data_IF_931089387983
#
_entry.id   IF_931089387983
#
_cell.length_a   1.000
_cell.length_b   1.000
_cell.length_c   1.000
_cell.angle_alpha   90.00
_cell.angle_beta   90.00
_cell.angle_gamma   90.00
#
_symmetry.space_group_name_H-M   'P 1'
#
loop_
_entity.id
_entity.type
_entity.pdbx_description
1 polymer ?
#
# COMPACT_ATOMS: atom_id res chain seq x y z
N UNK A 1 22.32 2.15 -5.12
CA UNK A 1 22.41 2.77 -3.83
C UNK A 1 21.53 1.30 -3.06
N UNK A 2 22.09 1.60 -1.85
CA UNK A 2 21.89 0.32 -0.80
C UNK A 2 21.26 0.93 0.28
N UNK A 3 19.83 0.69 0.46
CA UNK A 3 19.33 0.86 1.57
C UNK A 3 18.80 -0.05 2.95
N UNK A 4 19.72 0.22 3.79
CA UNK A 4 19.31 -0.75 5.17
C UNK A 4 18.42 -0.49 6.21
N UNK A 5 17.16 -1.40 6.63
CA UNK A 5 16.59 -1.04 7.63
C UNK A 5 17.02 -1.44 9.08
N UNK A 6 17.68 -0.75 9.67
CA UNK A 6 18.27 -1.57 11.24
C UNK A 6 16.81 -1.37 12.20
N UNK A 7 16.27 -1.99 13.09
CA UNK A 7 15.49 -2.06 14.16
C UNK A 7 16.40 -2.43 14.96
N UNK A 8 16.84 -0.99 16.11
CA UNK A 8 17.86 -1.52 17.17
C UNK A 8 17.39 -0.91 18.40
N UNK A 9 15.71 -1.84 18.78
CA UNK A 9 15.38 -1.38 20.17
C UNK A 9 16.16 -1.92 21.64
N UNK A 10 17.19 -2.32 21.69
CA UNK A 10 18.03 -2.62 22.85
C UNK A 10 19.04 -0.83 22.68
N UNK A 11 19.30 -0.31 21.74
CA UNK A 11 19.84 0.77 21.51
C UNK A 11 21.38 0.50 22.26
N UNK A 12 22.02 -0.97 21.40
CA UNK A 12 23.05 -0.83 21.17
C UNK A 12 24.01 -0.01 20.28
N UNK A 13 25.32 0.16 21.15
CA UNK A 13 26.06 1.11 20.79
C UNK A 13 27.39 0.27 20.44
N UNK A 14 27.91 1.22 19.21
CA UNK A 14 29.25 0.49 18.73
C UNK A 14 29.34 -0.88 17.96
N UNK A 15 27.60 -1.21 17.43
CA UNK A 15 27.77 -2.21 16.10
C UNK A 15 28.19 -1.67 15.39
N UNK A 16 29.12 -2.57 14.31
CA UNK A 16 29.51 -2.39 13.12
C UNK A 16 28.70 -3.66 12.11
N UNK A 17 28.55 -3.33 10.92
CA UNK A 17 27.81 -3.94 10.02
C UNK A 17 28.16 -3.87 9.08
N UNK A 18 28.60 -4.90 7.90
CA UNK A 18 28.48 -5.15 6.19
C UNK A 18 27.62 -5.98 6.13
N UNK A 19 26.71 -5.39 6.34
CA UNK A 19 25.25 -6.52 5.81
C UNK A 19 24.82 -5.76 3.87
N UNK A 20 24.60 -6.97 3.14
CA UNK A 20 24.45 -6.67 2.29
C UNK A 20 23.77 -7.38 1.10
N UNK A 21 23.62 -7.00 -0.29
CA UNK A 21 22.65 -7.77 -1.26
C UNK A 21 23.66 -8.45 -2.21
N UNK A 22 23.84 -9.69 -2.76
CA UNK A 22 24.64 -10.32 -3.58
C UNK A 22 23.58 -10.32 -4.69
N UNK A 23 24.29 -9.85 -5.86
CA UNK A 23 23.96 -9.70 -7.52
C UNK A 23 24.60 -10.98 -8.18
N UNK A 24 23.96 -11.64 -8.90
CA UNK A 24 24.11 -12.51 -9.79
C UNK A 24 24.26 -12.03 -11.21
N UNK A 25 25.07 -11.83 -12.07
CA UNK A 25 24.31 -10.88 -13.48
C UNK A 25 25.05 -11.63 -14.55
N UNK A 26 24.45 -11.32 -15.60
CA UNK A 26 25.21 -12.33 -16.91
C UNK A 26 25.39 -11.01 -18.16
N UNK A 27 26.68 -10.66 -18.69
CA UNK A 27 26.93 -10.08 -19.71
C UNK A 27 26.54 -9.98 -21.06
N UNK A 28 25.63 -11.32 -20.94
CA UNK A 28 24.43 -11.41 -22.21
C UNK A 28 22.87 -11.11 -21.67
N UNK A 29 22.63 -10.08 -22.86
CA UNK A 29 21.33 -9.61 -22.22
C UNK A 29 20.38 -10.85 -22.37
N UNK A 30 18.91 -10.55 -21.97
CA UNK A 30 17.89 -11.56 -22.26
C UNK A 30 17.21 -10.65 -23.20
N UNK A 31 16.50 -11.36 -23.85
CA UNK A 31 15.53 -11.02 -24.97
C UNK A 31 13.97 -10.08 -24.23
N UNK A 32 13.91 -10.35 -23.10
CA UNK A 32 12.91 -9.30 -22.30
C UNK A 32 13.00 -9.30 -20.84
N UNK A 33 13.36 -7.93 -20.54
CA UNK A 33 13.60 -6.85 -19.33
C UNK A 33 12.55 -6.95 -18.52
N UNK A 34 13.26 -7.87 -17.08
CA UNK A 34 12.04 -7.64 -16.38
C UNK A 34 12.13 -6.06 -15.28
N UNK A 35 10.83 -6.06 -15.06
CA UNK A 35 10.69 -4.83 -13.77
C UNK A 35 9.87 -5.33 -12.54
N UNK A 36 9.82 -4.18 -11.69
CA UNK A 36 9.16 -4.47 -10.39
C UNK A 36 8.77 -3.27 -9.99
N UNK A 37 7.03 -3.32 -10.13
CA UNK A 37 6.14 -2.52 -9.13
C UNK A 37 5.59 -2.26 -8.41
N UNK A 38 5.52 -1.64 -7.69
CA UNK A 38 5.28 -1.28 -6.21
C UNK A 38 3.82 -1.26 -6.30
N UNK A 39 3.15 -1.75 -5.43
CA UNK A 39 1.08 -1.15 -5.50
C UNK A 39 0.99 -1.03 -4.12
N UNK A 40 0.17 -0.66 -3.54
CA UNK A 40 -0.61 -0.61 -2.49
C UNK A 40 -0.87 0.64 -1.91
N UNK A 41 -0.55 0.90 -0.48
CA UNK A 41 -0.70 2.05 0.27
C UNK A 41 0.22 2.68 0.12
N UNK A 42 0.31 4.08 0.24
CA UNK A 42 1.26 5.62 0.51
C UNK A 42 1.70 5.41 2.15
N UNK A 43 3.32 5.59 2.21
CA UNK A 43 3.83 5.65 3.45
C UNK A 43 3.45 7.00 4.49
N UNK A 44 2.00 7.11 4.40
CA UNK A 44 1.96 7.94 5.06
C UNK A 44 0.45 7.68 6.05
N UNK A 45 0.20 8.92 6.62
CA UNK A 45 -0.58 8.78 7.93
C UNK A 45 -2.34 8.61 7.84
N UNK A 46 -2.78 8.99 6.56
CA UNK A 46 -4.01 8.94 6.09
C UNK A 46 -4.86 7.97 6.05
N UNK A 47 -3.99 6.94 5.72
CA UNK A 47 -4.42 5.28 5.87
C UNK A 47 -4.15 4.88 7.15
N UNK A 48 -4.52 5.35 8.75
CA UNK A 48 -4.24 4.84 9.74
C UNK A 48 -5.29 3.97 10.11
N UNK A 49 -5.14 2.61 10.97
CA UNK A 49 -5.82 1.65 11.57
C UNK A 49 -6.54 2.03 13.47
N UNK A 50 -7.76 2.58 13.50
CA UNK A 50 -7.45 2.30 15.03
C UNK A 50 -7.38 1.12 15.73
N UNK A 51 -7.51 1.37 17.16
CA UNK A 51 -6.96 0.54 18.15
C UNK A 51 -8.55 -0.30 18.15
N UNK A 52 -8.15 -1.67 18.63
CA UNK A 52 -9.01 -2.88 19.10
C UNK A 52 -9.93 -3.49 18.28
N UNK A 53 -9.32 -3.09 16.98
CA UNK A 53 -10.00 -3.69 15.85
C UNK A 53 -9.53 -4.40 14.71
N UNK A 54 -10.15 -5.81 13.97
CA UNK A 54 -9.75 -6.20 12.68
C UNK A 54 -10.72 -5.31 11.37
N UNK A 55 -9.38 -4.59 10.67
CA UNK A 55 -9.78 -3.59 9.66
C UNK A 55 -9.43 -3.62 8.23
N UNK A 56 -9.61 -4.30 7.42
CA UNK A 56 -9.19 -3.96 5.86
C UNK A 56 -8.97 -2.71 5.45
N UNK A 57 -7.33 -2.35 5.20
CA UNK A 57 -7.18 -1.05 4.12
C UNK A 57 -6.76 -1.91 2.50
N UNK A 58 -7.25 -0.51 1.44
CA UNK A 58 -7.38 -0.93 0.20
C UNK A 58 -6.24 0.56 -0.09
N UNK A 59 -5.47 -0.40 -0.54
CA UNK A 59 -4.50 0.32 -2.13
C UNK A 59 -4.75 0.37 -3.12
N UNK A 60 -4.87 1.12 -4.51
CA UNK A 60 -4.99 1.21 -5.41
C UNK A 60 -4.07 1.32 -6.48
N UNK A 61 -3.95 0.24 -7.36
CA UNK A 61 -3.43 1.06 -8.70
C UNK A 61 -4.76 1.37 -9.59
N UNK A 62 -4.92 2.53 -9.59
CA UNK A 62 -6.45 2.64 -11.05
C UNK A 62 -6.27 2.58 -12.14
N UNK A 63 -7.06 2.48 -12.76
CA UNK A 63 -6.97 2.26 -14.62
C UNK A 63 -6.65 3.16 -15.33
N UNK A 64 -7.08 4.05 -15.15
CA UNK A 64 -6.12 5.53 -15.47
C UNK A 64 -4.70 5.04 -15.54
N UNK A 65 -3.89 5.13 -14.14
CA UNK A 65 -2.49 4.52 -14.03
C UNK A 65 -1.90 3.83 -15.13
N UNK A 66 -2.51 2.32 -14.97
CA UNK A 66 -2.29 1.54 -15.66
C UNK A 66 -2.38 1.71 -17.53
N UNK A 67 -3.19 2.66 -17.53
CA UNK A 67 -3.49 2.84 -19.09
C UNK A 67 -2.50 3.74 -19.40
N UNK A 68 -1.56 4.85 -18.45
CA UNK A 68 -0.95 5.89 -19.29
C UNK A 68 1.00 4.93 -18.95
N UNK A 69 0.86 4.32 -18.16
CA UNK A 69 1.97 3.33 -17.19
C UNK A 69 2.86 2.12 -18.36
N UNK A 70 1.60 1.43 -18.24
CA UNK A 70 1.69 -0.32 -18.83
C UNK A 70 2.02 0.05 -20.72
N UNK A 71 2.69 -0.62 -21.26
CA UNK A 71 3.13 -1.14 -22.38
C UNK A 71 1.69 -1.40 -23.57
N UNK A 72 1.27 -1.10 -24.69
CA UNK A 72 0.15 -1.88 -25.37
C UNK A 72 -0.20 -3.46 -25.32
N UNK A 73 0.33 -4.07 -25.14
CA UNK A 73 0.58 -5.64 -24.95
C UNK A 73 0.25 -6.23 -23.24
N UNK A 74 0.89 -5.01 -22.20
CA UNK A 74 0.18 -5.40 -20.77
C UNK A 74 1.77 -5.61 -20.51
N UNK A 75 1.30 -6.54 -19.44
CA UNK A 75 2.56 -7.07 -18.72
C UNK A 75 2.20 -8.28 -17.92
N UNK A 76 3.24 -9.40 -18.15
CA UNK A 76 3.15 -10.58 -17.52
C UNK A 76 3.98 -10.56 -16.17
N UNK A 77 2.85 -10.40 -14.66
CA UNK A 77 3.29 -10.65 -13.67
C UNK A 77 3.66 -12.08 -13.10
N UNK A 78 4.60 -12.77 -12.91
CA UNK A 78 4.98 -13.78 -12.83
C UNK A 78 5.67 -14.15 -11.18
N UNK A 79 5.94 -13.18 -10.06
CA UNK A 79 6.05 -13.06 -8.87
C UNK A 79 5.50 -12.37 -8.39
N UNK A 80 5.34 -12.17 -6.98
CA UNK A 80 5.05 -11.15 -5.90
C UNK A 80 5.29 -11.39 -4.25
N UNK A 81 5.64 -10.29 -3.74
CA UNK A 81 6.09 -10.27 -2.54
C UNK A 81 5.15 -9.06 -1.52
N UNK A 82 4.75 -9.73 -0.93
CA UNK A 82 3.91 -9.27 0.21
C UNK A 82 4.15 -8.40 1.40
N UNK A 83 3.74 -7.43 1.56
CA UNK A 83 4.42 -6.59 3.30
C UNK A 83 3.61 -6.04 3.64
N UNK A 84 4.07 -5.93 4.99
CA UNK A 84 2.89 -5.19 6.06
C UNK A 84 4.14 -5.11 7.31
N UNK A 85 3.95 -4.90 8.19
CA UNK A 85 4.26 -4.65 9.71
C UNK A 85 3.45 -5.72 10.31
N UNK A 86 3.84 -5.35 11.85
CA UNK A 86 3.68 -6.58 12.73
C UNK A 86 1.87 -6.78 13.30
N UNK A 87 1.04 -5.72 12.57
CA UNK A 87 -0.12 -6.42 12.73
C UNK A 87 -0.88 -6.49 11.52
N UNK A 88 -0.58 -6.87 10.10
CA UNK A 88 -0.56 -7.57 9.02
C UNK A 88 -0.70 -9.09 9.37
N UNK A 89 -2.16 -9.46 9.08
CA UNK A 89 -2.90 -11.05 9.19
C UNK A 89 -3.32 -11.66 7.86
N UNK A 90 -3.93 -10.60 7.14
CA UNK A 90 -3.92 -11.86 5.67
C UNK A 90 -3.49 -10.51 4.86
N UNK A 91 -3.07 -10.70 3.42
CA UNK A 91 -3.28 -9.83 2.03
C UNK A 91 -3.77 -10.50 1.08
N UNK A 92 -4.19 -9.52 -0.10
CA UNK A 92 -4.07 -10.09 -1.30
C UNK A 92 -4.08 -8.52 -2.34
N UNK A 93 -4.51 -9.28 -3.61
CA UNK A 93 -4.77 -8.45 -4.67
C UNK A 93 -5.75 -8.88 -5.37
N UNK A 94 -6.27 -8.15 -5.66
CA UNK A 94 -7.61 -7.82 -6.61
C UNK A 94 -7.54 -7.32 -8.04
N UNK A 95 -7.73 -8.23 -9.05
CA UNK A 95 -7.62 -7.78 -10.52
C UNK A 95 -8.80 -7.24 -11.02
N UNK A 96 -9.00 -6.21 -11.38
CA UNK A 96 -10.12 -5.69 -12.08
C UNK A 96 -10.15 -5.51 -13.74
N UNK A 97 -11.20 -6.02 -14.32
CA UNK A 97 -10.77 -5.48 -15.69
C UNK A 97 -12.27 -4.96 -16.07
N UNK A 98 -12.60 -4.24 -17.20
CA UNK A 98 -13.78 -3.27 -17.14
C UNK A 98 -14.87 -3.25 -16.12
N UNK A 99 -14.22 -3.08 -15.19
CA UNK A 99 -15.52 -3.40 -13.67
C UNK A 99 -15.84 -4.84 -13.58
N UNK A 100 -14.90 -5.46 -13.85
CA UNK A 100 -15.24 -6.99 -13.56
C UNK A 100 -14.02 -7.78 -13.11
N UNK A 101 -14.24 -8.22 -11.21
CA UNK A 101 -13.05 -9.06 -10.57
C UNK A 101 -12.74 -10.03 -11.43
N UNK A 102 -11.42 -10.32 -11.93
CA UNK A 102 -10.93 -11.22 -12.16
C UNK A 102 -10.46 -12.39 -10.97
N UNK A 103 -9.93 -13.55 -11.35
CA UNK A 103 -9.19 -14.48 -9.96
C UNK A 103 -7.75 -13.39 -9.44
N UNK A 104 -8.18 -13.30 -8.14
CA UNK A 104 -7.04 -12.56 -7.24
C UNK A 104 -5.22 -13.27 -7.97
N UNK A 105 -4.98 -11.87 -7.96
CA UNK A 105 -3.26 -12.37 -8.50
C UNK A 105 -2.67 -13.13 -7.23
N UNK A 106 -2.62 -12.56 -6.11
CA UNK A 106 -2.14 -13.11 -5.00
C UNK A 106 -2.66 -13.09 -3.94
N UNK A 107 -2.50 -14.40 -2.79
CA UNK A 107 -3.93 -14.13 -1.44
C UNK A 107 -2.58 -15.11 -0.91
N UNK A 108 -2.66 -14.18 0.44
CA UNK A 108 -2.01 -15.21 1.82
C UNK A 108 -3.54 -14.75 2.41
N UNK A 109 -4.05 -15.91 3.28
CA UNK A 109 -4.77 -15.36 3.95
C UNK A 109 -4.47 -15.85 5.72
N UNK A 110 -3.02 -16.15 5.40
CA UNK A 110 -2.43 -16.85 6.92
C UNK A 110 -0.97 -15.92 6.92
N UNK A 111 -0.65 -14.75 5.81
CA UNK A 111 0.44 -13.61 6.16
C UNK A 111 1.16 -13.77 7.53
N UNK A 112 1.84 -13.62 7.78
CA UNK A 112 2.90 -13.14 8.96
C UNK A 112 3.98 -12.56 8.61
N UNK A 113 4.08 -11.02 9.28
CA UNK A 113 5.15 -10.02 9.04
C UNK A 113 6.50 -10.74 9.17
N UNK A 114 7.09 -11.76 9.35
CA UNK A 114 8.41 -12.63 10.21
C UNK A 114 8.29 -13.35 8.71
N UNK A 115 7.52 -13.94 8.01
CA UNK A 115 7.89 -14.99 6.67
C UNK A 115 7.04 -14.23 5.75
N UNK A 116 7.83 -13.14 4.81
CA UNK A 116 7.59 -12.52 3.75
C UNK A 116 9.19 -12.85 2.56
N UNK A 117 8.03 -13.30 1.71
CA UNK A 117 9.19 -14.38 0.61
C UNK A 117 8.51 -13.68 -0.28
N UNK A 118 9.68 -13.53 -1.75
CA UNK A 118 8.90 -13.80 -3.29
C UNK A 118 8.56 -15.04 -3.59
N UNK A 119 7.47 -15.01 -3.99
CA UNK A 119 6.48 -16.40 -4.53
C UNK A 119 6.22 -15.68 -5.81
N UNK A 120 6.48 -17.35 -6.56
CA UNK A 120 6.55 -16.93 -7.92
C UNK A 120 5.06 -17.39 -8.53
N UNK A 121 4.04 -17.01 -9.07
CA UNK A 121 2.54 -16.77 -9.44
C UNK A 121 2.59 -18.35 -10.44
N UNK A 122 1.82 -19.12 -10.08
CA UNK A 122 1.03 -20.59 -11.08
C UNK A 122 0.93 -20.06 -12.37
N UNK A 123 0.78 -20.83 -12.68
CA UNK A 123 0.47 -20.84 -14.76
C UNK A 123 1.12 -19.99 -15.43
N UNK A 124 2.04 -19.60 -14.83
CA UNK A 124 3.13 -18.67 -15.52
C UNK A 124 3.08 -17.04 -15.44
N UNK A 125 2.16 -16.79 -14.17
CA UNK A 125 1.82 -15.50 -14.20
C UNK A 125 0.50 -14.87 -14.58
N UNK A 126 0.05 -14.02 -14.07
CA UNK A 126 -1.16 -13.20 -14.55
C UNK A 126 -0.90 -12.12 -15.16
N UNK A 127 -1.51 -11.83 -16.72
CA UNK A 127 -1.40 -10.55 -17.34
C UNK A 127 -2.61 -9.55 -17.06
N UNK A 128 -1.73 -8.58 -17.31
CA UNK A 128 -2.37 -7.68 -16.52
C UNK A 128 -2.02 -6.43 -17.80
N UNK A 129 -3.55 -6.05 -18.17
CA UNK A 129 -3.15 -4.65 -19.78
C UNK A 129 -3.52 -3.47 -19.27
N UNK A 130 -2.92 -2.24 -19.98
CA UNK A 130 -3.82 -1.24 -19.85
C UNK A 130 -5.47 -0.93 -19.81
N UNK A 131 -5.57 -0.10 -18.13
CA UNK A 131 -6.68 0.02 -18.26
C UNK A 131 -7.40 -1.26 -17.45
N UNK A 132 -6.47 -2.30 -17.11
CA UNK A 132 -6.86 -3.00 -15.64
C UNK A 132 -6.46 -2.23 -14.43
N UNK A 133 -7.32 -2.39 -13.35
CA UNK A 133 -7.19 -1.78 -11.65
C UNK A 133 -6.80 -3.18 -11.16
N UNK A 134 -5.53 -2.68 -10.21
CA UNK A 134 -4.99 -3.40 -9.23
C UNK A 134 -5.51 -3.10 -7.46
N UNK A 135 -5.64 -3.45 -6.98
CA UNK A 135 -5.93 -3.71 -5.66
C UNK A 135 -5.59 -4.23 -4.55
N UNK A 136 -4.65 -3.94 -3.73
CA UNK A 136 -4.17 -4.27 -2.59
C UNK A 136 -4.65 -4.29 -1.41
N UNK A 137 -4.90 -5.27 -1.13
CA UNK A 137 -6.04 -5.34 0.63
C UNK A 137 -5.49 -6.08 1.54
N UNK A 138 -5.00 -5.02 2.70
CA UNK A 138 -4.22 -5.54 3.42
C UNK A 138 -5.40 -5.63 5.20
N UNK A 139 -5.27 -6.75 5.19
CA UNK A 139 -6.57 -6.68 7.10
C UNK A 139 -5.48 -7.01 8.10
N UNK A 140 -5.85 -6.21 9.17
CA UNK A 140 -5.05 -5.52 10.32
C UNK A 140 -5.70 -6.10 11.33
N UNK A 141 -4.62 -6.68 12.53
CA UNK A 141 -5.27 -7.09 13.72
C UNK A 141 -4.47 -5.92 15.00
N UNK A 142 -5.38 -5.32 15.03
CA UNK A 142 -4.78 -4.12 16.54
C UNK A 142 -5.92 -4.38 17.39
N UNK A 143 -6.41 -5.28 17.71
CA UNK A 143 -7.00 -5.92 18.89
C UNK A 143 -6.27 -5.75 20.43
N UNK A 144 -5.21 -6.07 20.19
CA UNK A 144 -3.46 -5.57 21.27
C UNK A 144 -3.35 -4.24 21.54
N UNK A 145 -3.97 -3.40 20.02
CA UNK A 145 -2.98 -2.12 20.07
C UNK A 145 -4.07 -1.23 21.01
N UNK A 146 -3.72 0.02 21.75
CA UNK A 146 -4.72 0.90 22.84
C UNK A 146 -4.18 2.24 22.14
N UNK A 147 -3.43 2.21 20.93
CA UNK A 147 -3.66 3.56 20.90
C UNK A 147 -3.89 3.52 19.05
N UNK A 148 -3.75 4.47 18.17
CA UNK A 148 -4.14 4.34 16.45
C UNK A 148 -2.64 4.01 15.92
N UNK A 149 -2.84 2.66 14.69
CA UNK A 149 -1.47 2.37 14.22
C UNK A 149 -1.54 3.05 13.48
N UNK A 150 -0.70 3.95 12.55
CA UNK A 150 -0.19 4.68 11.84
C UNK A 150 0.20 4.05 10.45
N UNK A 151 -0.14 4.81 9.63
CA UNK A 151 0.51 4.63 8.11
C UNK A 151 1.90 4.63 8.37
N UNK A 152 3.22 4.27 8.09
CA UNK A 152 4.90 4.75 8.16
C UNK A 152 5.69 3.71 8.11
N UNK A 153 7.30 4.28 8.75
CA UNK A 153 8.29 3.82 8.17
C UNK A 153 9.00 2.76 9.54
N UNK A 154 7.76 3.73 10.30
CA UNK A 154 8.57 2.83 11.86
C UNK A 154 7.88 1.36 12.29
N UNK A 155 8.60 0.70 12.47
CA UNK A 155 7.81 -0.65 12.48
C UNK A 155 6.83 -1.00 13.86
N UNK A 156 6.16 -0.35 14.65
CA UNK A 156 5.51 0.39 15.36
C UNK A 156 3.99 0.97 14.40
N UNK A 157 4.15 1.49 13.31
CA UNK A 157 3.51 1.73 12.32
C UNK A 157 3.08 0.93 11.46
N UNK A 158 2.67 0.90 10.38
CA UNK A 158 2.17 -0.07 8.95
C UNK A 158 2.02 0.32 7.77
N UNK A 159 2.43 -0.89 6.77
CA UNK A 159 2.28 -0.31 5.68
C UNK A 159 1.38 -1.37 4.83
N UNK A 160 0.92 -0.95 3.67
CA UNK A 160 0.53 -2.04 2.54
C UNK A 160 0.77 -2.30 1.72
N UNK A 161 1.62 -3.30 0.90
CA UNK A 161 2.54 -2.87 -0.16
C UNK A 161 2.44 -4.31 -0.56
N UNK A 162 2.26 -4.73 -2.41
CA UNK A 162 2.69 -5.66 -2.86
C UNK A 162 3.74 -5.66 -4.02
N UNK A 163 5.32 -5.95 -3.93
CA UNK A 163 5.75 -5.78 -4.79
C UNK A 163 5.75 -6.87 -6.54
N UNK A 164 5.36 -6.28 -7.20
CA UNK A 164 4.71 -7.40 -8.19
C UNK A 164 6.23 -7.58 -9.34
N UNK A 165 6.66 -8.74 -9.40
CA UNK A 165 7.75 -8.72 -10.60
C UNK A 165 7.22 -9.29 -12.14
N UNK A 166 7.89 -8.37 -12.60
CA UNK A 166 6.69 -8.51 -14.16
C UNK A 166 7.93 -8.58 -15.67
N UNK A 167 7.07 -8.51 -16.69
CA UNK A 167 7.60 -8.47 -17.80
C UNK A 167 6.62 -8.28 -18.89
N UNK A 168 7.04 -7.50 -20.17
CA UNK A 168 8.37 -6.61 -19.88
C UNK A 168 8.36 -5.52 -19.46
N UNK A 169 9.76 -4.94 -19.04
CA UNK A 169 9.26 -3.31 -17.77
C UNK A 169 9.04 -2.32 -18.81
N UNK A 170 8.51 -1.90 -18.13
CA UNK A 170 7.49 -0.24 -18.39
C UNK A 170 8.73 0.46 -17.25
N UNK A 171 7.57 2.30 -17.72
CA UNK A 171 8.03 3.15 -16.48
C UNK A 171 7.72 2.99 -15.54
N UNK A 172 6.24 2.49 -15.19
CA UNK A 172 5.11 2.38 -13.88
C UNK A 172 6.18 1.72 -13.04
N UNK A 173 6.65 2.50 -11.70
CA UNK A 173 7.69 1.77 -10.83
C UNK A 173 6.75 1.50 -9.19
N UNK A 174 5.55 3.06 -9.38
CA UNK A 174 4.72 3.27 -8.15
C UNK A 174 3.42 2.79 -8.54
N UNK A 175 2.95 2.54 -8.56
CA UNK A 175 1.39 2.79 -8.31
C UNK A 175 0.37 2.25 -7.09
N UNK A 176 0.24 3.40 -6.35
CA UNK A 176 -0.16 3.94 -5.24
C UNK A 176 -1.13 4.30 -4.91
N UNK A 177 -2.29 4.18 -3.76
CA UNK A 177 -2.74 5.54 -3.08
C UNK A 177 -2.85 5.71 -1.22
N UNK A 178 -4.17 6.61 -1.47
CA UNK A 178 -4.42 6.68 -0.08
C UNK A 178 -5.35 7.82 -0.04
N UNK A 179 -6.09 7.61 1.09
CA UNK A 179 -7.74 8.46 0.81
C UNK A 179 -7.25 10.28 0.49
N UNK A 180 -7.95 10.62 -0.06
CA UNK A 180 -7.95 12.00 -0.21
C UNK A 180 -7.66 12.93 0.93
N UNK A 181 -6.97 14.51 0.79
CA UNK A 181 -6.43 15.08 1.88
C UNK A 181 -7.78 15.92 2.24
N UNK A 182 -8.49 16.08 1.26
CA UNK A 182 -9.82 17.46 1.81
C UNK A 182 -10.84 16.44 2.71
N UNK A 183 -11.08 15.44 1.59
CA UNK A 183 -12.46 14.37 2.57
C UNK A 183 -11.92 13.91 3.57
N UNK A 184 -10.38 13.30 3.99
CA UNK A 184 -9.99 13.28 5.33
C UNK A 184 -9.99 14.31 6.40
N UNK A 185 -9.71 15.57 6.16
CA UNK A 185 -9.77 16.88 6.84
C UNK A 185 -10.79 17.17 7.00
N UNK A 186 -11.96 16.87 6.31
CA UNK A 186 -13.77 16.97 6.16
C UNK A 186 -14.18 15.98 7.53
N UNK A 187 -13.83 14.93 7.37
CA UNK A 187 -13.99 13.84 8.54
C UNK A 187 -13.64 14.41 9.78
N UNK A 188 -12.77 14.87 9.97
CA UNK A 188 -12.16 15.51 11.43
C UNK A 188 -12.79 16.40 11.44
N UNK A 189 -13.04 17.65 10.94
CA UNK A 189 -14.05 18.73 11.09
C UNK A 189 -15.40 18.05 11.51
N UNK A 190 -15.86 17.03 10.84
CA UNK A 190 -16.99 16.70 11.61
C UNK A 190 -17.05 16.15 12.64
N UNK A 191 -16.14 14.95 12.92
CA UNK A 191 -15.84 14.69 14.24
C UNK A 191 -15.48 15.78 15.60
N UNK A 192 -15.19 17.09 15.06
CA UNK A 192 -14.97 18.27 16.17
C UNK A 192 -16.29 18.52 16.16
N UNK A 193 -17.30 19.24 14.99
CA UNK A 193 -18.67 19.24 14.91
C UNK A 193 -19.28 18.86 15.94
N UNK A 194 -19.51 17.49 15.21
CA UNK A 194 -20.99 16.63 15.96
C UNK A 194 -20.90 15.47 16.63
N UNK A 195 -19.33 15.42 17.22
CA UNK A 195 -18.93 13.93 18.07
C UNK A 195 -18.13 14.57 19.22
N UNK A 196 -17.58 15.96 19.21
CA UNK A 196 -17.21 17.10 20.44
C UNK A 196 -15.62 16.08 20.45
N UNK A 197 -14.97 15.98 19.05
CA UNK A 197 -13.56 15.31 19.74
C UNK A 197 -12.60 16.42 19.34
N UNK A 198 -11.50 16.35 19.63
CA UNK A 198 -10.36 17.22 19.92
C UNK A 198 -9.60 17.37 18.63
N UNK A 199 -10.34 17.86 17.50
CA UNK A 199 -9.90 17.61 16.29
C UNK A 199 -9.46 18.76 15.81
N UNK A 200 -8.60 19.05 14.38
CA UNK A 200 -8.80 20.46 14.02
C UNK A 200 -7.86 20.51 12.26
N UNK A 201 -8.41 21.25 11.36
CA UNK A 201 -7.70 21.21 10.22
C UNK A 201 -6.33 21.82 10.09
N UNK A 202 -5.85 22.54 11.63
CA UNK A 202 -4.88 23.04 11.90
C UNK A 202 -3.92 21.98 12.34
N UNK A 203 -4.61 20.72 13.15
CA UNK A 203 -3.66 19.68 13.67
C UNK A 203 -2.51 18.93 12.04
N UNK A 204 -1.70 18.21 12.60
CA UNK A 204 -1.24 17.29 11.66
C UNK A 204 -2.29 16.11 11.79
N UNK A 205 -2.17 15.30 10.49
CA UNK A 205 -3.25 13.88 10.40
C UNK A 205 -3.12 13.12 11.01
N UNK A 206 -1.68 12.52 12.10
CA UNK A 206 -1.66 11.46 12.97
C UNK A 206 -2.20 12.57 14.29
N UNK A 207 -1.87 13.83 14.67
CA UNK A 207 -2.57 14.25 15.81
C UNK A 207 -4.10 14.38 15.58
N UNK A 208 -4.52 14.31 14.79
CA UNK A 208 -6.51 14.20 14.92
C UNK A 208 -6.70 13.06 14.96
N UNK A 209 -5.89 12.01 14.59
CA UNK A 209 -6.46 10.69 14.85
C UNK A 209 -6.07 10.18 16.08
N UNK A 210 -4.90 10.66 16.98
CA UNK A 210 -4.36 10.28 18.31
C UNK A 210 -5.89 11.05 18.66
N UNK A 211 -6.36 12.19 18.65
CA UNK A 211 -7.11 12.67 19.49
C UNK A 211 -8.24 12.34 19.66
N UNK A 212 -8.73 11.49 18.74
CA UNK A 212 -9.75 10.54 18.38
C UNK A 212 -10.42 9.90 19.53
N UNK A 213 -11.42 9.71 20.18
CA UNK A 213 -11.68 8.65 20.96
C UNK A 213 -12.38 7.61 19.97
N UNK A 214 -11.81 6.35 19.91
CA UNK A 214 -12.28 5.29 19.36
C UNK A 214 -13.03 4.67 19.92
N UNK A 215 -14.87 4.51 19.40
CA UNK A 215 -15.80 3.64 19.42
C UNK A 215 -15.78 2.80 18.33
N UNK A 216 -16.54 1.68 18.01
CA UNK A 216 -17.08 0.77 17.67
C UNK A 216 -17.55 1.25 16.60
N UNK A 217 -18.24 2.59 16.60
CA UNK A 217 -19.02 3.56 15.77
C UNK A 217 -18.72 4.02 14.91
N UNK A 218 -17.37 4.64 15.38
CA UNK A 218 -16.52 5.63 15.12
C UNK A 218 -15.55 5.17 14.34
N UNK A 219 -15.22 3.84 14.59
CA UNK A 219 -14.03 2.94 13.78
C UNK A 219 -14.75 2.34 12.18
N UNK A 220 -16.82 2.06 12.49
CA UNK A 220 -17.01 1.96 11.49
C UNK A 220 -17.27 2.58 10.36
N UNK A 221 -17.29 4.44 10.93
CA UNK A 221 -17.24 5.67 10.12
C UNK A 221 -16.30 5.89 9.39
N UNK A 222 -14.91 5.91 10.19
CA UNK A 222 -13.65 5.27 9.51
C UNK A 222 -13.78 4.71 8.38
N UNK A 223 -14.35 3.38 8.05
CA UNK A 223 -13.85 2.03 7.43
C UNK A 223 -14.90 2.83 6.12
N UNK A 224 -15.87 3.16 6.26
CA UNK A 224 -17.15 3.66 5.15
C UNK A 224 -16.12 4.87 4.73
N UNK A 225 -15.82 5.97 5.32
CA UNK A 225 -14.79 7.21 4.74
C UNK A 225 -13.51 6.56 3.73
N UNK A 226 -13.24 5.72 4.23
CA UNK A 226 -11.81 4.84 3.30
C UNK A 226 -12.21 4.31 2.30
N UNK A 227 -13.75 3.83 2.35
CA UNK A 227 -14.01 3.01 1.22
C UNK A 227 -14.91 3.90 -0.14
N UNK A 228 -15.62 4.96 0.70
CA UNK A 228 -16.11 5.79 -0.38
C UNK A 228 -15.88 7.25 -0.79
N UNK A 229 -14.95 7.81 0.01
CA UNK A 229 -14.20 9.00 -0.49
C UNK A 229 -13.31 8.50 -1.45
N UNK A 230 -12.83 9.63 -2.52
CA UNK A 230 -12.05 9.79 -3.71
C UNK A 230 -10.52 9.35 -2.94
N UNK A 231 -9.61 9.36 -3.94
CA UNK A 231 -8.49 8.67 -4.15
C UNK A 231 -7.33 9.94 -4.01
N UNK A 232 -6.28 9.94 -3.54
CA UNK A 232 -5.03 10.48 -3.58
C UNK A 232 -4.32 9.51 -4.28
N UNK A 233 -3.58 9.89 -5.72
CA UNK A 233 -3.20 8.65 -6.46
C UNK A 233 -1.68 8.80 -6.50
N UNK A 234 -0.70 8.09 -6.52
CA UNK A 234 1.07 8.16 -6.85
C UNK A 234 0.93 6.90 -8.21
N UNK A 235 0.84 7.88 -9.08
CA UNK A 235 1.78 6.89 -10.30
C UNK A 235 3.05 7.56 -10.83
N UNK A 236 4.00 6.92 -10.08
CA UNK A 236 5.20 7.59 -10.33
C UNK A 236 5.99 7.38 -11.18
N UNK A 237 6.98 7.16 -12.36
CA UNK A 237 8.17 6.88 -13.03
C UNK A 237 9.16 6.44 -12.64
N UNK A 238 10.18 5.35 -12.86
CA UNK A 238 11.21 5.35 -12.18
C UNK A 238 12.51 6.27 -12.29
N UNK A 239 11.83 7.48 -12.91
CA UNK A 239 12.75 8.73 -12.69
C UNK A 239 12.18 9.84 -11.38
N UNK A 240 10.90 9.03 -10.37
CA UNK A 240 10.53 9.77 -9.65
C UNK A 240 9.44 11.04 -10.19
N UNK A 241 9.38 10.90 -11.54
CA UNK A 241 8.50 12.11 -12.00
C UNK A 241 7.18 11.10 -11.97
N UNK A 242 5.91 11.76 -11.89
CA UNK A 242 4.72 11.36 -11.98
C UNK A 242 4.19 11.29 -13.31
N UNK A 243 2.87 9.83 -13.85
CA UNK A 243 2.79 10.47 -14.64
C UNK A 243 1.30 11.66 -14.90
N UNK A 244 0.68 11.83 -15.85
CA UNK A 244 -0.06 12.89 -16.12
C UNK A 244 -1.58 11.94 -15.98
N UNK A 245 -1.76 11.54 -14.38
CA UNK A 245 -2.69 10.75 -14.28
C UNK A 245 -4.21 12.39 -13.78
N UNK A 246 -5.12 12.40 -13.70
CA UNK A 246 -6.44 12.96 -12.63
C UNK A 246 -6.06 12.55 -11.37
N UNK A 247 -5.87 13.62 -10.47
CA UNK A 247 -5.88 13.49 -8.62
C UNK A 247 -7.08 13.16 -8.38
N UNK A 248 -8.11 13.33 -8.95
CA UNK A 248 -9.16 12.67 -8.41
C UNK A 248 -9.89 11.73 -9.01
N UNK A 249 -10.06 10.47 -8.63
CA UNK A 249 -10.72 9.56 -9.45
C UNK A 249 -11.63 9.26 -8.07
N UNK A 250 -13.41 9.04 -8.86
CA UNK A 250 -14.08 8.51 -7.64
C UNK A 250 -13.99 7.37 -8.62
N UNK A 251 -13.97 6.02 -7.63
CA UNK A 251 -13.95 4.59 -7.70
C UNK A 251 -15.16 4.33 -8.38
#
# INVERSE_FOLDING_TARGET
MIEVHYNNPELKAGSIDDSGIRIHYSKRLRPIESGILEIGLEYIDKNSIPPKTLMELRGYCVSECTRVGLPPNGITIFASQLHTHLTGVSIWTEHIRGGIQLPDLNRDNHYSPHFQEIRKLPNGGVQVYPGDALINVCRYDTRKRTRMTMGGYGISDEMCVNYLHYYPRSNLEVCKSSIDTDHLLEYFETMRLYENQNTSRHYSVADNFQNIHWTPYRIEKLDQLYQSSPLSVQCNQSSGQRFPVSNCLVI
#
